data_IF_249193614662
#
_entry.id   IF_249193614662
#
_cell.length_a   1.000
_cell.length_b   1.000
_cell.length_c   1.000
_cell.angle_alpha   90.00
_cell.angle_beta   90.00
_cell.angle_gamma   90.00
#
_symmetry.space_group_name_H-M   'P 1'
#
loop_
_entity.id
_entity.type
_entity.pdbx_description
1 polymer ?
#
# COMPACT_ATOMS: atom_id res chain seq x y z
N UNK A 1 29.80 -72.46 -18.09
CA UNK A 1 28.34 -72.10 -18.14
C UNK A 1 27.43 -72.75 -16.97
N UNK A 2 27.65 -71.63 -16.10
CA UNK A 2 27.43 -71.87 -14.82
C UNK A 2 26.07 -70.93 -14.73
N UNK A 3 24.90 -71.49 -14.49
CA UNK A 3 23.33 -71.46 -14.28
C UNK A 3 23.26 -70.64 -12.46
N UNK A 4 23.02 -69.34 -12.69
CA UNK A 4 22.82 -68.98 -11.13
C UNK A 4 21.28 -68.30 -11.05
N UNK A 5 20.67 -69.10 -10.20
CA UNK A 5 18.93 -68.48 -9.75
C UNK A 5 19.59 -68.39 -8.13
N UNK A 6 19.02 -67.17 -7.89
CA UNK A 6 18.29 -66.96 -6.61
C UNK A 6 16.56 -66.51 -6.44
N UNK A 7 15.91 -67.86 -5.62
CA UNK A 7 16.01 -67.76 -4.19
C UNK A 7 14.75 -66.88 -3.74
N UNK A 8 13.85 -67.66 -3.41
CA UNK A 8 12.85 -66.76 -2.62
C UNK A 8 12.65 -66.82 -1.33
N UNK A 9 12.63 -65.83 -0.38
CA UNK A 9 12.57 -65.79 1.21
C UNK A 9 11.21 -65.78 2.12
N UNK A 10 10.75 -66.02 2.11
CA UNK A 10 9.71 -66.38 3.21
C UNK A 10 9.50 -65.44 4.33
N UNK A 11 8.79 -64.93 4.73
CA UNK A 11 8.45 -64.57 5.99
C UNK A 11 8.09 -65.57 7.26
N UNK A 12 8.72 -65.07 8.28
CA UNK A 12 8.48 -65.49 9.77
C UNK A 12 9.32 -64.42 10.11
N UNK A 13 8.42 -64.25 11.82
CA UNK A 13 9.09 -63.38 12.76
C UNK A 13 8.69 -61.43 12.38
N UNK A 14 7.62 -61.14 12.95
CA UNK A 14 7.90 -60.26 14.38
C UNK A 14 6.14 -60.35 14.98
N UNK A 15 6.12 -60.92 15.77
CA UNK A 15 5.16 -60.85 16.27
C UNK A 15 5.77 -59.45 17.92
N UNK A 16 4.86 -58.70 18.69
CA UNK A 16 4.94 -58.04 19.76
C UNK A 16 5.75 -56.73 19.70
N UNK A 17 5.24 -55.84 20.02
CA UNK A 17 5.02 -54.68 21.52
C UNK A 17 3.63 -53.89 20.63
N UNK A 18 2.79 -53.68 21.47
CA UNK A 18 1.78 -53.11 21.96
C UNK A 18 1.85 -51.89 22.77
N UNK A 19 1.21 -50.89 22.50
CA UNK A 19 1.13 -49.43 23.58
C UNK A 19 0.46 -48.60 21.90
N UNK A 20 -0.92 -48.30 21.64
CA UNK A 20 -1.67 -47.36 22.35
C UNK A 20 -1.68 -46.22 22.23
N UNK A 21 -1.89 -45.40 22.03
CA UNK A 21 -2.94 -44.93 20.72
C UNK A 21 -3.13 -43.69 20.09
N UNK A 22 -3.74 -44.22 18.66
CA UNK A 22 -4.10 -42.64 18.38
C UNK A 22 -4.77 -43.15 17.29
N UNK A 23 -5.98 -43.77 16.96
CA UNK A 23 -7.13 -44.37 15.91
C UNK A 23 -7.46 -42.88 15.08
N UNK A 24 -6.37 -42.47 14.01
CA UNK A 24 -6.52 -41.42 12.41
C UNK A 24 -7.85 -42.32 12.22
N UNK A 25 -8.98 -42.21 12.20
CA UNK A 25 -9.68 -42.95 11.17
C UNK A 25 -8.89 -43.27 9.82
N UNK A 26 -8.78 -44.02 8.93
CA UNK A 26 -8.31 -43.98 7.48
C UNK A 26 -9.37 -43.42 6.66
N UNK A 27 -9.51 -42.17 6.08
CA UNK A 27 -10.72 -41.99 5.36
C UNK A 27 -10.69 -43.11 3.98
N UNK A 28 -11.44 -43.50 4.17
CA UNK A 28 -12.32 -44.75 3.01
C UNK A 28 -11.66 -43.95 1.96
N UNK A 29 -10.66 -44.31 0.78
CA UNK A 29 -10.53 -44.01 -0.41
C UNK A 29 -11.69 -44.54 -1.18
N UNK A 30 -12.47 -43.98 -1.82
CA UNK A 30 -13.27 -43.78 -2.56
C UNK A 30 -12.59 -44.41 -4.02
N UNK A 31 -12.60 -45.76 -4.48
CA UNK A 31 -12.08 -46.46 -5.29
C UNK A 31 -12.93 -46.42 -6.34
N UNK A 32 -13.81 -44.57 -6.81
CA UNK A 32 -14.53 -44.18 -7.59
C UNK A 32 -13.65 -43.22 -8.40
N UNK A 33 -13.33 -44.25 -9.67
CA UNK A 33 -12.67 -43.68 -10.84
C UNK A 33 -13.08 -42.26 -10.99
N UNK A 34 -11.87 -41.37 -10.40
CA UNK A 34 -12.14 -39.77 -10.48
C UNK A 34 -12.10 -39.24 -11.97
N UNK A 35 -12.23 -39.45 -12.85
CA UNK A 35 -12.92 -38.69 -14.08
C UNK A 35 -12.56 -37.75 -13.39
N UNK A 36 -11.38 -36.91 -13.55
CA UNK A 36 -10.91 -35.67 -14.18
C UNK A 36 -12.30 -34.38 -14.25
N UNK A 37 -12.58 -33.88 -12.70
CA UNK A 37 -13.43 -32.68 -12.46
C UNK A 37 -12.81 -31.27 -13.27
N UNK A 38 -11.49 -31.91 -13.27
CA UNK A 38 -10.65 -30.15 -14.61
C UNK A 38 -11.32 -30.58 -15.99
N UNK A 39 -11.22 -31.93 -16.35
CA UNK A 39 -11.97 -31.85 -17.81
C UNK A 39 -13.19 -31.64 -18.03
N UNK A 40 -14.17 -31.63 -16.87
CA UNK A 40 -15.78 -31.30 -17.15
C UNK A 40 -15.55 -29.68 -16.84
N UNK A 41 -14.45 -29.53 -15.90
CA UNK A 41 -14.39 -27.99 -15.83
C UNK A 41 -14.00 -27.18 -16.60
N UNK A 42 -13.09 -27.66 -17.60
CA UNK A 42 -12.75 -26.60 -18.71
C UNK A 42 -13.94 -26.50 -19.90
N UNK A 43 -14.97 -27.33 -20.16
CA UNK A 43 -16.19 -27.06 -21.28
C UNK A 43 -17.22 -26.02 -20.29
N UNK A 44 -16.86 -26.33 -18.86
CA UNK A 44 -17.92 -25.28 -18.03
C UNK A 44 -17.20 -24.17 -18.54
N UNK A 45 -16.34 -23.64 -17.85
CA UNK A 45 -15.61 -22.59 -18.40
C UNK A 45 -15.63 -21.58 -19.44
N UNK A 46 -15.24 -22.89 -20.78
CA UNK A 46 -15.71 -22.24 -21.94
C UNK A 46 -17.15 -21.89 -22.29
N UNK A 47 -17.84 -22.46 -20.90
CA UNK A 47 -19.36 -22.03 -21.67
C UNK A 47 -20.03 -20.59 -20.49
N UNK A 48 -19.06 -20.57 -19.13
CA UNK A 48 -18.95 -19.59 -18.28
C UNK A 48 -18.80 -18.41 -19.31
N UNK A 49 -17.71 -18.27 -20.15
CA UNK A 49 -16.87 -17.00 -20.67
C UNK A 49 -17.79 -16.32 -21.38
N UNK A 50 -18.96 -17.27 -22.46
CA UNK A 50 -20.46 -16.22 -22.68
C UNK A 50 -21.03 -15.53 -22.28
N UNK A 51 -21.20 -15.85 -20.28
CA UNK A 51 -21.92 -15.24 -19.59
C UNK A 51 -20.96 -13.86 -19.25
N UNK A 52 -19.92 -13.97 -19.33
CA UNK A 52 -19.39 -12.47 -19.39
C UNK A 52 -18.77 -11.67 -21.04
N UNK A 53 -19.32 -12.67 -21.97
CA UNK A 53 -20.14 -11.85 -23.13
C UNK A 53 -21.03 -11.75 -23.45
N UNK A 54 -21.92 -10.75 -22.76
CA UNK A 54 -23.22 -10.08 -22.70
C UNK A 54 -24.52 -10.64 -23.40
N UNK A 55 -24.96 -11.72 -22.84
CA UNK A 55 -26.13 -12.29 -23.58
C UNK A 55 -27.73 -11.24 -23.75
N UNK A 56 -27.41 -11.43 -25.11
CA UNK A 56 -27.63 -10.59 -26.73
C UNK A 56 -28.96 -10.31 -26.38
N UNK A 57 -29.62 -10.86 -25.73
CA UNK A 57 -31.36 -10.67 -25.52
C UNK A 57 -31.92 -9.98 -24.47
N UNK A 58 -31.53 -9.44 -23.55
CA UNK A 58 -31.42 -8.43 -22.56
C UNK A 58 -31.16 -6.96 -22.96
N UNK A 59 -30.29 -6.65 -24.28
CA UNK A 59 -30.30 -5.78 -24.65
C UNK A 59 -29.94 -3.92 -24.59
N UNK A 60 -31.33 -4.09 -24.34
CA UNK A 60 -31.86 -2.22 -23.97
C UNK A 60 -32.04 -1.96 -22.82
N UNK A 61 -31.79 -2.57 -21.77
CA UNK A 61 -32.03 -1.82 -20.24
C UNK A 61 -30.49 -2.42 -19.91
N UNK A 62 -29.60 -3.31 -20.07
CA UNK A 62 -28.05 -3.20 -19.28
C UNK A 62 -27.20 -2.48 -20.35
N UNK A 63 -27.42 -2.06 -21.75
CA UNK A 63 -26.56 -1.00 -22.35
C UNK A 63 -26.90 0.37 -22.14
N UNK A 64 -28.36 0.51 -21.33
CA UNK A 64 -28.69 1.71 -21.21
C UNK A 64 -28.69 2.11 -19.76
N UNK A 65 -28.27 1.20 -18.66
CA UNK A 65 -27.57 1.47 -17.70
C UNK A 65 -26.07 1.84 -17.76
N UNK A 66 -25.47 0.87 -18.87
CA UNK A 66 -23.70 1.18 -19.27
C UNK A 66 -23.96 2.14 -19.88
N UNK A 67 -24.66 2.81 -20.73
CA UNK A 67 -24.38 4.16 -21.46
C UNK A 67 -24.63 5.38 -20.37
N UNK A 68 -25.76 5.44 -19.18
CA UNK A 68 -26.09 5.68 -18.19
C UNK A 68 -24.54 6.18 -17.59
N UNK A 69 -23.95 5.27 -17.03
CA UNK A 69 -22.72 5.29 -16.22
C UNK A 69 -21.57 6.03 -17.11
N UNK A 70 -21.58 5.73 -18.24
CA UNK A 70 -20.47 6.29 -19.11
C UNK A 70 -20.39 7.81 -19.26
N UNK A 71 -22.03 7.99 -19.58
CA UNK A 71 -22.23 9.49 -19.61
C UNK A 71 -22.15 10.33 -18.68
N UNK A 72 -22.38 9.49 -17.20
CA UNK A 72 -22.15 9.98 -15.93
C UNK A 72 -20.46 10.18 -15.69
N UNK A 73 -19.76 9.27 -16.35
CA UNK A 73 -18.38 9.48 -16.52
C UNK A 73 -17.80 10.33 -16.93
N UNK A 74 -18.83 10.52 -18.17
CA UNK A 74 -17.89 11.90 -19.46
C UNK A 74 -18.78 13.55 -18.37
N UNK A 75 -19.60 13.40 -18.11
CA UNK A 75 -20.05 14.34 -17.34
C UNK A 75 -18.79 15.12 -16.20
N UNK A 76 -18.74 13.72 -15.64
CA UNK A 76 -17.77 13.99 -14.35
C UNK A 76 -16.37 14.55 -14.91
N UNK A 77 -15.85 14.01 -16.16
CA UNK A 77 -14.96 14.37 -16.79
C UNK A 77 -14.68 16.08 -16.89
N UNK A 78 -15.91 16.41 -17.86
CA UNK A 78 -16.01 17.67 -18.06
C UNK A 78 -16.35 18.59 -16.95
N UNK A 79 -16.30 18.67 -15.90
CA UNK A 79 -16.82 19.09 -14.57
C UNK A 79 -15.41 19.14 -14.01
N UNK A 80 -13.96 17.96 -13.99
CA UNK A 80 -13.11 18.37 -13.74
C UNK A 80 -12.17 19.04 -14.54
N UNK A 81 -12.74 19.21 -16.10
CA UNK A 81 -11.61 19.87 -16.96
C UNK A 81 -12.19 21.47 -16.64
N UNK A 82 -13.46 21.73 -16.54
CA UNK A 82 -14.39 22.66 -16.23
C UNK A 82 -13.38 23.73 -14.66
N UNK A 83 -13.12 22.99 -13.96
CA UNK A 83 -12.54 23.02 -12.72
C UNK A 83 -10.95 23.34 -13.07
N UNK A 84 -10.17 22.42 -13.60
CA UNK A 84 -9.30 22.78 -14.30
C UNK A 84 -8.49 24.14 -14.32
N UNK A 85 -9.66 24.88 -16.01
CA UNK A 85 -9.61 25.67 -16.62
C UNK A 85 -9.88 27.15 -15.32
N UNK A 86 -10.88 26.97 -14.79
CA UNK A 86 -10.89 27.79 -12.90
C UNK A 86 -9.63 28.08 -12.61
N UNK A 87 -9.29 27.19 -12.13
CA UNK A 87 -7.94 26.66 -11.44
C UNK A 87 -6.96 27.89 -12.30
N UNK A 88 -6.34 27.46 -13.64
CA UNK A 88 -5.73 27.89 -13.98
C UNK A 88 -5.88 29.39 -14.59
N UNK A 89 -6.98 29.89 -14.52
CA UNK A 89 -7.74 31.07 -14.67
C UNK A 89 -7.06 31.94 -12.98
N UNK A 90 -7.26 31.42 -12.16
CA UNK A 90 -6.80 32.31 -10.66
C UNK A 90 -5.14 32.15 -10.91
N UNK A 91 -4.50 31.02 -11.08
CA UNK A 91 -3.33 31.02 -10.63
C UNK A 91 -2.83 32.24 -11.83
N UNK A 92 -2.80 32.54 -13.17
CA UNK A 92 -3.04 33.86 -13.82
C UNK A 92 -2.97 35.35 -13.10
N UNK A 93 -4.41 35.18 -12.07
CA UNK A 93 -4.56 36.47 -11.57
C UNK A 93 -3.67 36.50 -10.36
N UNK A 94 -3.33 35.34 -9.84
CA UNK A 94 -2.40 35.68 -8.52
C UNK A 94 -1.52 35.81 -9.55
N UNK A 95 -0.55 35.68 -10.40
CA UNK A 95 0.49 35.87 -10.78
C UNK A 95 0.32 37.75 -10.98
N UNK A 96 -0.27 38.02 -11.87
CA UNK A 96 -0.95 39.44 -11.67
C UNK A 96 -0.87 40.14 -10.91
N UNK A 97 -0.98 40.44 -9.78
CA UNK A 97 -0.96 40.22 -8.53
C UNK A 97 -0.32 40.34 -7.82
N UNK A 98 0.87 39.52 -7.46
CA UNK A 98 1.93 39.35 -7.28
C UNK A 98 2.90 40.17 -8.39
N UNK A 99 2.94 40.62 -9.37
CA UNK A 99 3.58 41.08 -9.89
C UNK A 99 3.23 42.61 -10.11
N UNK A 100 1.64 43.22 -9.50
CA UNK A 100 1.84 44.67 -8.59
C UNK A 100 1.80 44.88 -7.84
N UNK A 101 1.97 43.97 -6.73
CA UNK A 101 2.89 44.11 -5.49
C UNK A 101 3.83 44.62 -5.46
N UNK A 102 4.49 43.84 -6.40
CA UNK A 102 5.90 43.58 -7.00
C UNK A 102 6.64 45.63 -7.29
N UNK A 103 5.69 46.19 -8.44
CA UNK A 103 5.47 47.58 -8.89
C UNK A 103 5.43 48.40 -7.76
N UNK A 104 4.91 48.21 -6.74
CA UNK A 104 4.03 49.28 -5.71
C UNK A 104 5.06 49.05 -4.83
N UNK A 105 5.90 48.32 -4.48
CA UNK A 105 7.18 48.10 -3.48
C UNK A 105 8.34 48.83 -4.73
N UNK A 106 8.70 48.65 -5.82
CA UNK A 106 9.69 49.65 -6.24
C UNK A 106 9.13 50.86 -6.38
N UNK A 107 7.80 51.36 -6.41
CA UNK A 107 7.47 52.80 -6.34
C UNK A 107 7.66 53.26 -5.39
N UNK A 108 7.90 52.52 -4.10
CA UNK A 108 7.66 53.15 -2.44
C UNK A 108 9.44 53.01 -1.95
N UNK A 109 10.12 52.41 -2.88
CA UNK A 109 11.40 52.24 -2.93
C UNK A 109 11.84 53.53 -3.27
N UNK A 110 11.51 54.08 -3.92
CA UNK A 110 12.06 55.04 -5.41
C UNK A 110 11.41 56.34 -4.30
N UNK A 111 10.47 56.49 -4.05
CA UNK A 111 9.86 57.53 -2.96
C UNK A 111 10.61 57.99 -2.06
N UNK A 112 10.87 56.73 -1.03
CA UNK A 112 11.69 57.03 0.03
C UNK A 112 13.41 57.52 -0.37
N UNK A 113 13.78 56.93 -1.50
CA UNK A 113 14.90 57.71 -1.65
C UNK A 113 15.09 58.95 -2.03
N UNK A 114 13.39 59.93 -2.84
CA UNK A 114 13.62 61.12 -3.15
C UNK A 114 13.49 62.13 -1.85
N UNK A 115 12.65 61.26 -0.46
CA UNK A 115 12.87 61.92 0.68
C UNK A 115 13.69 62.42 1.72
N UNK A 116 14.95 61.21 1.48
CA UNK A 116 16.22 61.50 1.80
C UNK A 116 17.23 62.38 1.48
N UNK A 117 16.46 63.02 0.15
CA UNK A 117 17.81 63.72 -0.87
C UNK A 117 17.23 65.63 -0.41
N UNK A 118 16.12 65.56 0.20
CA UNK A 118 15.45 66.94 0.38
C UNK A 118 15.60 67.15 1.98
N UNK A 119 16.15 66.68 2.84
CA UNK A 119 16.24 66.43 4.25
C UNK A 119 17.70 67.56 4.55
N UNK A 120 18.51 68.48 3.79
CA UNK A 120 19.18 69.47 4.43
C UNK A 120 18.38 70.38 5.30
N UNK A 121 18.53 70.18 6.55
CA UNK A 121 17.97 70.98 7.95
C UNK A 121 19.21 71.03 9.16
N UNK A 122 18.88 72.00 9.58
CA UNK A 122 20.23 72.48 9.99
C UNK A 122 20.57 71.23 11.54
N UNK A 123 21.66 71.04 12.11
CA UNK A 123 21.74 71.11 13.54
C UNK A 123 21.36 71.70 14.20
N UNK A 124 20.07 71.79 15.15
CA UNK A 124 20.00 72.38 16.20
C UNK A 124 19.86 71.25 17.78
N UNK A 125 21.56 71.43 17.78
CA UNK A 125 21.36 70.78 19.29
C UNK A 125 20.83 71.17 20.50
N UNK A 126 19.91 70.18 21.23
CA UNK A 126 18.87 70.65 21.87
C UNK A 126 19.49 69.29 23.33
N UNK A 127 20.39 69.79 24.02
CA UNK A 127 20.55 68.53 25.22
C UNK A 127 19.11 68.65 25.87
N UNK A 128 18.70 67.33 26.53
CA UNK A 128 17.50 67.63 27.34
C UNK A 128 18.00 66.09 27.53
N UNK A 129 18.60 66.74 28.97
CA UNK A 129 18.20 66.06 30.35
C UNK A 129 17.02 65.26 30.55
N UNK A 130 16.79 63.86 30.80
CA UNK A 130 15.62 63.53 30.98
C UNK A 130 15.99 62.43 32.19
N UNK A 131 15.50 62.70 33.57
CA UNK A 131 15.71 61.95 34.85
C UNK A 131 14.80 60.74 34.74
N UNK A 132 15.96 59.84 35.55
CA UNK A 132 15.10 58.13 35.99
C UNK A 132 13.67 57.88 36.07
N UNK A 133 13.33 57.37 35.18
CA UNK A 133 12.14 56.07 35.66
C UNK A 133 12.44 54.73 35.75
N UNK A 134 12.84 54.45 36.96
CA UNK A 134 13.33 52.80 37.12
C UNK A 134 12.03 51.73 36.12
N UNK A 135 12.53 51.46 35.32
CA UNK A 135 12.08 50.29 34.82
C UNK A 135 12.86 48.80 35.40
N UNK A 136 12.03 47.43 36.02
CA UNK A 136 12.13 46.74 36.42
C UNK A 136 13.07 45.90 35.67
N UNK A 137 14.52 45.63 35.78
CA UNK A 137 15.54 44.66 35.71
C UNK A 137 15.25 43.07 35.49
N UNK A 138 13.99 42.85 33.88
CA UNK A 138 13.89 41.80 34.06
C UNK A 138 15.23 40.57 33.65
N UNK A 139 15.60 39.87 34.99
CA UNK A 139 16.75 39.12 34.72
C UNK A 139 16.47 38.17 33.49
N UNK A 140 16.88 37.81 32.41
CA UNK A 140 16.98 37.37 30.95
C UNK A 140 17.42 35.60 31.66
N UNK A 141 16.10 35.22 31.87
CA UNK A 141 16.24 33.69 32.53
C UNK A 141 16.86 32.66 31.17
N UNK A 142 18.10 33.12 30.36
CA UNK A 142 18.97 32.12 29.61
C UNK A 142 18.43 30.94 29.86
N UNK A 143 17.78 30.21 29.16
CA UNK A 143 17.48 28.46 29.27
C UNK A 143 18.70 28.39 28.49
N UNK A 144 19.42 27.40 29.60
CA UNK A 144 20.81 26.95 28.85
C UNK A 144 20.72 25.94 27.90
N UNK A 145 21.54 26.55 26.29
CA UNK A 145 21.72 26.05 25.30
C UNK A 145 21.52 24.57 25.26
N UNK A 146 21.84 24.14 26.53
CA UNK A 146 21.86 22.47 26.81
C UNK A 146 20.85 22.17 26.55
N UNK A 147 19.82 22.68 27.34
CA UNK A 147 18.37 22.16 27.69
C UNK A 147 17.44 21.87 26.19
N UNK A 148 17.86 23.47 25.91
CA UNK A 148 16.89 23.19 24.15
C UNK A 148 17.53 22.38 23.39
N UNK A 149 18.83 21.69 23.61
CA UNK A 149 19.10 20.78 22.54
C UNK A 149 18.64 19.34 23.45
N UNK A 150 18.46 19.32 24.67
CA UNK A 150 17.66 18.02 25.17
C UNK A 150 16.45 17.12 25.28
N UNK A 151 15.69 18.82 24.67
CA UNK A 151 14.74 18.68 24.66
C UNK A 151 14.41 18.80 23.06
N UNK A 152 15.06 19.45 22.13
CA UNK A 152 15.10 18.66 20.49
C UNK A 152 15.26 17.33 20.72
N UNK A 153 16.49 16.55 21.16
CA UNK A 153 16.58 15.04 21.26
C UNK A 153 15.35 14.39 21.62
N UNK A 154 14.66 14.56 22.77
CA UNK A 154 13.52 14.35 23.40
C UNK A 154 12.40 14.08 22.57
N UNK A 155 11.75 15.74 21.40
CA UNK A 155 11.02 15.72 20.40
C UNK A 155 11.21 14.42 19.32
N UNK A 156 12.53 14.57 18.74
CA UNK A 156 13.18 13.52 17.78
C UNK A 156 12.72 12.15 18.07
N UNK A 157 12.87 11.93 19.09
CA UNK A 157 13.03 10.52 19.67
C UNK A 157 11.13 10.27 19.80
N UNK A 158 10.31 11.31 20.00
CA UNK A 158 8.88 10.79 20.04
C UNK A 158 8.14 11.25 18.70
N UNK A 159 8.91 11.51 17.83
CA UNK A 159 8.61 12.14 16.08
C UNK A 159 8.90 10.61 16.03
N UNK A 160 9.80 9.97 16.24
CA UNK A 160 10.54 8.78 15.50
C UNK A 160 9.93 7.27 15.77
N UNK A 161 9.40 7.79 17.30
CA UNK A 161 8.20 6.69 17.95
C UNK A 161 6.64 6.51 17.02
N UNK A 162 5.88 7.81 17.05
CA UNK A 162 5.42 8.06 16.57
C UNK A 162 5.33 7.46 14.96
N UNK A 163 6.72 8.13 14.06
CA UNK A 163 6.39 7.74 12.86
C UNK A 163 6.29 6.08 12.54
N UNK A 164 6.75 5.79 13.20
CA UNK A 164 7.39 3.97 13.60
C UNK A 164 5.91 3.38 13.95
N UNK A 165 5.33 3.51 14.56
CA UNK A 165 3.62 3.27 14.76
C UNK A 165 4.15 1.91 15.82
N UNK A 166 5.33 2.21 16.78
CA UNK A 166 5.68 1.67 17.98
C UNK A 166 4.96 1.79 19.32
N UNK A 167 3.81 2.31 19.64
CA UNK A 167 3.57 2.78 20.59
C UNK A 167 2.21 1.48 21.14
N UNK A 168 3.00 0.60 21.50
CA UNK A 168 2.31 -0.25 22.39
C UNK A 168 3.41 -1.34 23.28
N UNK A 169 3.20 -0.93 24.45
CA UNK A 169 4.48 -1.89 25.19
C UNK A 169 3.78 -2.89 25.95
N UNK A 170 2.88 -3.71 24.99
CA UNK A 170 2.92 -5.30 25.75
C UNK A 170 3.99 -5.99 25.74
N UNK A 171 4.88 -6.32 27.15
CA UNK A 171 5.50 -7.15 27.38
C UNK A 171 4.83 -8.43 26.70
N UNK A 172 4.76 -9.05 25.70
CA UNK A 172 4.47 -10.26 24.78
C UNK A 172 5.87 -10.36 24.25
N UNK A 173 7.01 -11.47 24.90
CA UNK A 173 7.83 -11.67 23.98
C UNK A 173 7.82 -12.17 22.62
N UNK A 174 7.75 -11.33 21.84
CA UNK A 174 7.37 -11.97 20.37
C UNK A 174 8.49 -12.58 20.08
N UNK A 175 9.10 -14.22 19.90
CA UNK A 175 9.76 -14.56 19.36
C UNK A 175 10.19 -14.14 17.65
N UNK A 176 11.04 -13.27 17.64
CA UNK A 176 11.49 -12.90 17.21
C UNK A 176 12.34 -13.57 16.06
N UNK A 177 11.18 -14.13 15.31
CA UNK A 177 11.65 -14.61 13.78
C UNK A 177 12.43 -13.56 13.15
N UNK A 178 13.47 -14.09 12.86
CA UNK A 178 14.50 -13.29 12.36
C UNK A 178 14.17 -13.46 10.64
N UNK A 179 14.03 -12.89 10.09
CA UNK A 179 13.97 -13.07 8.36
C UNK A 179 14.56 -13.89 7.87
N UNK A 180 13.86 -14.87 7.22
CA UNK A 180 14.99 -16.62 6.40
C UNK A 180 16.18 -15.42 5.37
N UNK A 181 17.35 -16.06 5.38
CA UNK A 181 18.26 -15.14 4.62
C UNK A 181 17.84 -14.73 3.29
N UNK A 182 17.13 -15.25 2.79
CA UNK A 182 16.42 -15.26 1.34
C UNK A 182 15.56 -13.94 1.75
N UNK A 183 14.52 -13.94 2.32
CA UNK A 183 14.13 -12.41 2.99
C UNK A 183 14.86 -11.20 3.09
N UNK A 184 15.76 -11.41 4.01
CA UNK A 184 16.73 -10.34 4.13
C UNK A 184 17.41 -9.81 3.14
N UNK A 185 17.66 -10.93 2.09
CA UNK A 185 18.48 -10.38 0.54
C UNK A 185 17.84 -9.70 -0.43
N UNK A 186 16.16 -10.16 -0.39
CA UNK A 186 15.07 -9.50 -1.30
C UNK A 186 15.26 -7.94 -0.50
N UNK A 187 14.78 -7.96 0.83
CA UNK A 187 14.64 -6.59 1.97
C UNK A 187 15.90 -5.37 1.32
N UNK A 188 17.37 -5.67 1.12
CA UNK A 188 18.29 -5.08 1.21
C UNK A 188 18.43 -4.60 -0.37
N UNK A 189 17.57 -5.64 -1.35
CA UNK A 189 17.81 -4.91 -3.09
C UNK A 189 16.56 -3.95 -2.52
N UNK A 190 15.41 -4.11 -2.51
CA UNK A 190 14.53 -3.01 -2.56
C UNK A 190 14.97 -1.84 -1.51
N UNK A 191 15.74 -1.83 -0.18
CA UNK A 191 15.58 -0.63 0.30
C UNK A 191 16.89 0.07 -1.18
N UNK A 192 17.58 0.20 -1.70
CA UNK A 192 18.62 0.26 -2.58
C UNK A 192 17.39 0.82 -3.88
N UNK A 193 16.64 0.58 -4.16
CA UNK A 193 15.40 0.97 -5.31
C UNK A 193 14.45 1.99 -4.86
N UNK A 194 14.57 2.90 -5.85
CA UNK A 194 13.29 3.88 -5.31
C UNK A 194 12.32 3.15 -6.16
N UNK A 195 11.00 3.57 -5.49
CA UNK A 195 10.13 2.63 -5.54
C UNK A 195 9.14 3.04 -7.07
N UNK A 196 9.61 3.55 -7.96
CA UNK A 196 9.37 3.92 -9.35
C UNK A 196 10.17 2.92 -10.26
N UNK A 197 11.61 2.76 -9.26
CA UNK A 197 12.13 1.58 -10.09
C UNK A 197 11.72 0.18 -10.16
N UNK A 198 11.01 -0.28 -8.18
CA UNK A 198 10.59 -1.18 -8.28
C UNK A 198 9.24 -1.51 -8.68
N UNK A 199 8.47 -0.49 -8.54
CA UNK A 199 7.00 -0.45 -9.66
C UNK A 199 7.67 -0.76 -11.19
N UNK A 200 8.70 -0.26 -11.85
CA UNK A 200 8.69 -0.47 -13.32
C UNK A 200 9.28 -1.80 -13.59
N UNK A 201 10.08 -2.50 -13.09
CA UNK A 201 10.87 -3.67 -12.50
C UNK A 201 9.55 -4.88 -12.36
N UNK A 202 8.55 -4.34 -11.95
CA UNK A 202 7.57 -5.85 -11.29
C UNK A 202 6.72 -5.89 -12.68
N UNK A 203 6.28 -4.24 -13.15
CA UNK A 203 5.33 -4.33 -13.99
C UNK A 203 6.07 -4.60 -15.56
N UNK A 204 7.27 -4.88 -15.30
CA UNK A 204 8.35 -5.47 -16.53
C UNK A 204 8.08 -7.01 -16.36
N UNK A 205 8.64 -7.73 -15.19
CA UNK A 205 8.67 -9.41 -14.55
C UNK A 205 7.08 -9.82 -14.63
N UNK A 206 5.72 -9.13 -14.61
CA UNK A 206 4.89 -9.35 -14.48
C UNK A 206 4.06 -9.31 -16.27
N UNK A 207 4.27 -8.54 -17.26
CA UNK A 207 4.63 -8.82 -18.74
C UNK A 207 5.38 -10.36 -18.95
N UNK A 208 5.83 -9.86 -18.73
CA UNK A 208 6.87 -11.04 -19.05
C UNK A 208 6.57 -12.59 -18.51
N UNK A 209 6.08 -12.82 -17.43
CA UNK A 209 4.96 -14.12 -16.86
C UNK A 209 3.63 -14.39 -17.93
N UNK A 210 2.96 -13.05 -18.29
CA UNK A 210 1.93 -13.49 -18.41
C UNK A 210 2.55 -14.14 -20.35
N UNK A 211 3.14 -12.81 -21.17
CA UNK A 211 3.73 -13.82 -22.09
C UNK A 211 4.19 -14.82 -22.10
N UNK A 212 4.99 -15.26 -21.04
CA UNK A 212 5.68 -16.83 -21.28
C UNK A 212 4.30 -17.70 -20.75
N UNK A 213 3.32 -17.29 -20.15
CA UNK A 213 2.22 -18.51 -20.30
C UNK A 213 1.20 -18.15 -21.20
N UNK A 214 1.38 -17.09 -22.01
CA UNK A 214 0.27 -17.43 -22.99
C UNK A 214 -0.77 -16.70 -22.46
N UNK A 215 -0.55 -15.91 -21.68
CA UNK A 215 -2.37 -15.54 -21.14
C UNK A 215 -2.18 -13.47 -20.89
N UNK A 216 -3.28 -12.85 -21.47
CA UNK A 216 -3.35 -11.45 -21.44
C UNK A 216 -3.12 -10.76 -20.33
N UNK A 217 -3.91 -11.22 -19.41
CA UNK A 217 -4.76 -10.64 -18.03
C UNK A 217 -4.01 -11.80 -16.78
N UNK A 218 -4.20 -10.97 -16.00
CA UNK A 218 -3.79 -12.18 -14.46
C UNK A 218 -5.23 -12.52 -14.37
N UNK A 219 -6.32 -11.60 -14.72
CA UNK A 219 -7.80 -11.86 -15.07
C UNK A 219 -7.92 -13.04 -15.55
N UNK A 220 -7.47 -13.29 -16.33
CA UNK A 220 -7.61 -14.47 -17.43
C UNK A 220 -7.57 -15.83 -16.59
N UNK A 221 -6.50 -15.15 -16.05
CA UNK A 221 -6.64 -17.36 -15.29
C UNK A 221 -8.03 -17.96 -14.53
N UNK A 222 -8.79 -17.00 -14.20
CA UNK A 222 -9.74 -17.77 -14.30
C UNK A 222 -10.29 -19.00 -15.32
N UNK A 223 -9.79 -18.70 -16.68
CA UNK A 223 -10.25 -19.62 -17.94
C UNK A 223 -8.93 -20.42 -17.81
N UNK A 224 -8.23 -20.29 -17.04
CA UNK A 224 -6.49 -21.22 -17.35
C UNK A 224 -6.94 -22.48 -17.57
N UNK A 225 -6.26 -23.20 -18.07
CA UNK A 225 -6.34 -24.94 -18.35
C UNK A 225 -4.91 -25.30 -17.32
N UNK A 226 -4.80 -25.62 -16.41
CA UNK A 226 -3.63 -26.10 -16.01
C UNK A 226 -3.15 -27.57 -16.28
N UNK A 227 -1.77 -27.77 -16.42
CA UNK A 227 -1.41 -29.13 -16.91
C UNK A 227 -2.07 -30.57 -16.07
N UNK A 228 -2.33 -31.22 -17.18
CA UNK A 228 -2.81 -32.61 -16.73
C UNK A 228 -1.88 -33.84 -15.66
N UNK A 229 -2.82 -33.44 -14.71
CA UNK A 229 -2.40 -34.38 -13.42
C UNK A 229 -1.24 -35.52 -13.76
N UNK A 230 -1.68 -36.33 -14.60
CA UNK A 230 -0.86 -37.69 -15.06
C UNK A 230 0.23 -37.49 -15.76
N UNK A 231 0.43 -36.14 -16.30
CA UNK A 231 1.79 -36.02 -16.79
C UNK A 231 2.64 -35.37 -15.75
N UNK A 232 2.44 -34.62 -14.88
CA UNK A 232 3.00 -34.01 -13.49
C UNK A 232 3.39 -35.15 -12.24
N UNK A 233 2.92 -36.61 -12.40
CA UNK A 233 2.83 -37.55 -12.11
C UNK A 233 3.85 -38.16 -12.89
N UNK A 234 3.80 -38.43 -14.02
CA UNK A 234 4.39 -39.43 -14.90
C UNK A 234 6.36 -38.14 -15.01
N UNK A 235 6.09 -37.75 -15.04
CA UNK A 235 7.10 -36.61 -15.24
C UNK A 235 7.93 -36.76 -13.57
N UNK A 236 7.18 -36.54 -12.58
CA UNK A 236 7.96 -37.14 -11.23
C UNK A 236 8.15 -38.40 -11.08
N UNK A 237 7.54 -39.25 -11.40
CA UNK A 237 8.35 -41.03 -11.96
C UNK A 237 9.44 -40.73 -12.70
N UNK A 238 9.68 -39.94 -13.39
CA UNK A 238 10.58 -39.73 -14.53
C UNK A 238 10.38 -40.98 -15.62
N UNK A 239 9.07 -40.91 -16.05
CA UNK A 239 8.15 -41.53 -17.15
C UNK A 239 8.06 -40.54 -18.40
N UNK A 240 7.85 -39.27 -17.87
CA UNK A 240 6.67 -38.24 -18.45
C UNK A 240 7.99 -37.65 -19.17
N UNK A 241 8.11 -36.24 -20.19
CA UNK A 241 8.74 -35.62 -20.39
C UNK A 241 8.25 -34.28 -19.75
N UNK A 242 9.50 -33.36 -19.15
CA UNK A 242 9.20 -32.14 -18.78
C UNK A 242 8.68 -30.89 -19.36
N UNK A 243 8.54 -29.85 -18.64
CA UNK A 243 8.06 -28.78 -19.75
C UNK A 243 8.70 -28.02 -20.22
N UNK A 244 8.89 -28.38 -21.25
CA UNK A 244 9.70 -28.22 -22.38
C UNK A 244 8.85 -27.25 -23.78
N UNK A 245 7.63 -26.94 -23.47
CA UNK A 245 6.20 -26.30 -24.37
C UNK A 245 7.18 -24.60 -24.70
N UNK A 246 6.76 -24.31 -25.44
CA UNK A 246 6.59 -22.74 -26.25
C UNK A 246 6.13 -21.68 -25.29
N UNK A 247 4.98 -22.53 -24.30
CA UNK A 247 4.07 -21.19 -23.54
C UNK A 247 4.26 -22.47 -22.51
N UNK A 248 4.60 -22.07 -21.33
CA UNK A 248 4.68 -22.65 -19.89
C UNK A 248 3.67 -22.99 -19.02
N UNK A 249 2.66 -24.36 -18.87
CA UNK A 249 1.63 -24.79 -18.73
C UNK A 249 2.25 -25.23 -17.23
N UNK A 250 1.25 -24.35 -16.48
CA UNK A 250 1.27 -24.24 -14.79
C UNK A 250 0.75 -25.49 -14.50
N UNK A 251 1.13 -25.96 -13.00
CA UNK A 251 0.09 -26.79 -12.12
C UNK A 251 -0.49 -25.68 -11.29
N UNK A 252 -1.74 -26.03 -11.04
CA UNK A 252 -2.34 -24.90 -9.72
C UNK A 252 -2.83 -26.27 -8.87
N UNK A 253 -2.26 -27.13 -8.63
CA UNK A 253 -2.71 -28.36 -7.17
C UNK A 253 -2.31 -28.14 -5.98
N UNK A 254 -2.83 -27.94 -4.72
CA UNK A 254 -2.73 -27.44 -3.57
C UNK A 254 -1.21 -27.08 -3.49
N UNK A 255 -0.36 -28.13 -3.89
CA UNK A 255 0.75 -27.98 -3.64
C UNK A 255 1.74 -27.75 -4.64
N UNK A 256 1.32 -26.60 -5.40
CA UNK A 256 1.79 -26.28 -6.84
C UNK A 256 3.26 -25.66 -6.35
N UNK A 257 3.39 -25.11 -5.36
CA UNK A 257 4.84 -24.22 -4.69
C UNK A 257 6.22 -25.44 -4.74
N UNK A 258 5.47 -26.44 -4.55
CA UNK A 258 6.55 -27.85 -3.95
C UNK A 258 6.87 -28.52 -4.81
N UNK A 259 6.00 -28.55 -6.24
CA UNK A 259 5.69 -29.34 -7.22
C UNK A 259 7.33 -29.28 -7.97
N UNK A 260 8.12 -30.11 -9.01
CA UNK A 260 9.20 -30.23 -9.18
C UNK A 260 9.14 -29.63 -10.74
N UNK A 261 7.89 -29.67 -11.45
CA UNK A 261 7.54 -29.07 -12.44
C UNK A 261 7.34 -27.89 -12.62
N UNK A 262 6.09 -26.90 -11.69
CA UNK A 262 6.89 -25.49 -11.76
C UNK A 262 7.99 -24.87 -10.94
N UNK A 263 8.53 -25.49 -10.37
CA UNK A 263 10.23 -25.55 -9.95
C UNK A 263 10.79 -25.00 -11.11
N UNK A 264 10.91 -25.84 -12.15
CA UNK A 264 11.89 -26.11 -13.10
C UNK A 264 10.99 -24.82 -14.39
N UNK A 265 9.94 -24.49 -14.43
CA UNK A 265 8.94 -23.99 -15.26
C UNK A 265 9.65 -22.64 -14.51
N UNK A 266 9.68 -21.80 -13.68
CA UNK A 266 10.14 -21.05 -12.68
C UNK A 266 11.66 -20.74 -12.77
N UNK A 267 12.33 -21.66 -12.92
CA UNK A 267 13.40 -21.49 -12.82
C UNK A 267 13.79 -21.08 -14.35
N UNK A 268 13.12 -21.72 -15.87
CA UNK A 268 13.42 -21.13 -17.10
C UNK A 268 12.83 -20.04 -16.99
N UNK A 269 11.57 -19.65 -16.77
CA UNK A 269 11.33 -18.13 -16.58
C UNK A 269 12.58 -17.28 -16.14
N UNK A 270 13.14 -17.38 -15.29
CA UNK A 270 14.13 -16.50 -14.46
C UNK A 270 14.99 -16.14 -15.20
N UNK A 271 15.23 -17.60 -16.01
CA UNK A 271 16.22 -17.58 -17.28
C UNK A 271 15.86 -16.58 -18.89
N UNK A 272 14.72 -16.66 -18.96
CA UNK A 272 14.25 -15.26 -19.69
C UNK A 272 14.10 -14.34 -19.39
N UNK A 273 13.34 -13.87 -18.47
CA UNK A 273 13.28 -12.92 -18.04
C UNK A 273 14.36 -11.60 -17.40
N UNK A 274 16.02 -12.28 -17.24
CA UNK A 274 16.87 -12.33 -16.95
C UNK A 274 17.70 -11.63 -18.31
N UNK A 275 17.13 -12.14 -19.37
CA UNK A 275 17.83 -11.99 -20.22
C UNK A 275 17.05 -10.98 -21.61
N UNK A 276 15.76 -11.00 -21.47
CA UNK A 276 15.22 -9.95 -21.48
C UNK A 276 15.48 -8.33 -20.99
N UNK A 277 15.26 -8.71 -19.96
CA UNK A 277 15.87 -7.57 -18.45
C UNK A 277 16.99 -6.77 -19.35
N UNK A 278 18.10 -7.65 -19.31
CA UNK A 278 19.92 -6.94 -20.24
C UNK A 278 19.01 -6.53 -21.40
N UNK A 279 18.36 -6.45 -22.16
CA UNK A 279 18.11 -5.66 -23.21
C UNK A 279 17.34 -4.50 -22.88
N UNK A 280 16.54 -4.82 -22.14
CA UNK A 280 15.91 -3.33 -21.24
C UNK A 280 16.94 -2.32 -20.67
N UNK A 281 17.92 -1.91 -21.01
CA UNK A 281 19.25 -1.03 -20.59
C UNK A 281 18.85 0.02 -19.52
N UNK A 282 17.25 0.13 -19.70
CA UNK A 282 16.86 1.61 -18.63
C UNK A 282 16.18 0.97 -17.21
N UNK A 283 16.37 -0.18 -17.04
CA UNK A 283 15.65 -1.11 -16.07
C UNK A 283 17.07 -1.45 -15.25
N UNK A 284 16.72 -1.24 -13.67
CA UNK A 284 17.56 -2.01 -12.38
C UNK A 284 18.08 -3.32 -13.11
N UNK A 285 19.42 -3.61 -12.50
CA UNK A 285 19.76 -5.16 -13.17
C UNK A 285 19.29 -5.62 -11.36
N UNK A 286 18.72 -6.69 -11.35
CA UNK A 286 18.01 -7.48 -10.09
C UNK A 286 18.84 -8.98 -9.76
N UNK A 287 19.23 -9.23 -8.81
CA UNK A 287 19.46 -10.92 -9.01
C UNK A 287 18.15 -12.03 -9.22
N UNK A 288 18.66 -12.68 -9.47
CA UNK A 288 17.74 -14.26 -9.82
C UNK A 288 16.47 -14.51 -9.32
N UNK A 289 16.96 -14.73 -7.67
CA UNK A 289 16.74 -14.88 -6.53
C UNK A 289 15.29 -13.52 -6.39
N UNK A 290 15.34 -12.25 -6.81
CA UNK A 290 14.45 -11.41 -6.91
C UNK A 290 13.37 -11.54 -7.80
N UNK A 291 13.96 -11.64 -9.37
CA UNK A 291 12.69 -12.38 -9.78
C UNK A 291 12.39 -13.63 -9.78
N UNK A 292 13.05 -14.47 -9.23
CA UNK A 292 12.33 -15.71 -8.97
C UNK A 292 11.41 -15.71 -8.03
N UNK A 293 11.65 -14.81 -6.70
CA UNK A 293 10.33 -14.32 -5.88
C UNK A 293 8.96 -13.82 -6.25
N UNK A 294 8.98 -13.03 -7.50
CA UNK A 294 8.50 -11.97 -7.89
C UNK A 294 7.39 -12.93 -9.05
N UNK A 295 7.98 -13.85 -9.63
CA UNK A 295 7.17 -14.88 -10.20
C UNK A 295 6.49 -16.23 -9.40
N UNK A 296 6.93 -16.34 -8.50
CA UNK A 296 6.02 -17.44 -7.17
C UNK A 296 5.06 -16.15 -6.71
N UNK A 297 5.00 -15.59 -6.79
CA UNK A 297 3.88 -14.66 -5.78
C UNK A 297 3.22 -14.19 -7.28
N UNK A 298 3.45 -13.73 -8.26
CA UNK A 298 2.22 -14.09 -9.68
C UNK A 298 1.68 -15.18 -9.65
N UNK A 299 2.21 -16.17 -9.43
CA UNK A 299 1.99 -18.04 -10.02
C UNK A 299 1.29 -17.82 -8.81
N UNK A 300 0.91 -17.28 -7.60
CA UNK A 300 0.44 -17.77 -6.18
C UNK A 300 -0.71 -17.24 -6.40
N UNK A 301 -0.97 -15.46 -7.25
CA UNK A 301 -1.99 -14.43 -7.20
C UNK A 301 -2.64 -15.30 -8.88
N UNK A 302 -2.18 -16.17 -9.76
CA UNK A 302 -2.75 -16.45 -10.68
C UNK A 302 -3.60 -17.75 -10.37
N UNK A 303 -3.10 -18.46 -9.49
CA UNK A 303 -3.61 -20.15 -8.88
C UNK A 303 -4.63 -19.27 -7.82
N UNK A 304 -5.07 -17.95 -6.78
CA UNK A 304 -6.29 -17.50 -6.77
C UNK A 304 -7.40 -17.13 -7.35
N UNK A 305 -6.93 -16.53 -8.66
CA UNK A 305 -8.19 -16.38 -9.34
C UNK A 305 -8.32 -17.46 -9.87
N UNK A 306 -7.12 -18.55 -10.35
CA UNK A 306 -8.34 -19.76 -10.69
C UNK A 306 -9.05 -20.71 -10.12
N UNK A 307 -8.08 -20.78 -8.93
CA UNK A 307 -9.17 -21.36 -7.33
C UNK A 307 -10.23 -20.70 -7.02
N UNK A 308 -10.83 -19.41 -7.38
CA UNK A 308 -11.86 -18.61 -7.10
C UNK A 308 -12.75 -19.30 -8.04
N UNK A 309 -13.09 -19.82 -9.27
CA UNK A 309 -13.98 -19.93 -10.04
C UNK A 309 -13.95 -21.60 -10.13
N UNK A 310 -13.42 -22.29 -9.50
CA UNK A 310 -13.53 -23.85 -9.12
C UNK A 310 -14.97 -24.01 -7.75
N UNK A 311 -15.72 -25.21 -8.23
CA UNK A 311 -16.38 -25.24 -7.57
C UNK A 311 -16.31 -25.85 -6.44
N UNK A 312 -16.48 -24.99 -5.32
CA UNK A 312 -16.61 -25.58 -3.48
C UNK A 312 -17.32 -26.72 -3.39
N UNK A 313 -17.18 -27.34 -2.33
CA UNK A 313 -17.99 -28.40 -1.54
C UNK A 313 -18.66 -27.31 -0.88
N UNK A 314 -20.21 -27.57 -0.81
CA UNK A 314 -21.04 -26.69 -0.07
C UNK A 314 -20.67 -26.70 1.72
N UNK A 315 -20.70 -25.96 2.83
CA UNK A 315 -20.60 -25.92 4.16
C UNK A 315 -21.64 -26.88 4.19
N UNK A 316 -20.87 -28.29 4.95
CA UNK A 316 -21.69 -29.35 5.75
C UNK A 316 -22.50 -30.15 4.73
N UNK A 317 -22.12 -30.07 3.72
CA UNK A 317 -22.87 -30.71 2.92
C UNK A 317 -21.91 -31.36 1.46
N UNK A 318 -22.12 -32.69 1.18
CA UNK A 318 -21.20 -33.56 0.16
C UNK A 318 -21.71 -32.72 -1.57
N UNK A 319 -22.53 -32.05 -1.38
CA UNK A 319 -22.70 -31.40 -2.80
C UNK A 319 -21.79 -30.27 -3.22
N UNK A 320 -20.94 -30.63 -4.50
CA UNK A 320 -20.81 -29.36 -4.96
C UNK A 320 -21.37 -28.42 -5.37
N UNK A 321 -20.91 -27.00 -5.36
CA UNK A 321 -21.13 -25.25 -5.64
C UNK A 321 -21.77 -25.71 -7.00
N UNK A 322 -23.24 -24.95 -7.33
CA UNK A 322 -23.91 -24.90 -8.62
C UNK A 322 -22.84 -23.82 -9.61
N UNK A 323 -23.01 -23.75 -11.03
CA UNK A 323 -22.45 -22.72 -11.82
C UNK A 323 -22.80 -21.35 -11.14
N UNK A 324 -24.08 -20.93 -10.80
CA UNK A 324 -24.31 -20.30 -10.02
C UNK A 324 -23.71 -18.75 -8.82
N UNK A 325 -24.00 -20.12 -7.78
CA UNK A 325 -22.91 -20.22 -6.91
C UNK A 325 -21.61 -19.42 -6.96
N UNK A 326 -20.94 -20.54 -7.64
CA UNK A 326 -19.64 -19.99 -8.37
C UNK A 326 -19.69 -19.03 -8.45
N UNK A 327 -20.27 -18.28 -8.98
CA UNK A 327 -20.77 -16.72 -9.90
C UNK A 327 -20.87 -15.94 -8.85
N UNK A 328 -21.94 -16.52 -8.14
CA UNK A 328 -22.00 -14.93 -6.94
C UNK A 328 -20.62 -15.43 -5.74
N UNK A 329 -20.26 -16.34 -5.58
CA UNK A 329 -18.44 -16.30 -4.79
C UNK A 329 -17.73 -15.40 -5.52
N UNK A 330 -17.57 -15.30 -6.51
CA UNK A 330 -16.54 -14.64 -7.35
C UNK A 330 -16.65 -13.29 -7.59
N UNK A 331 -17.97 -12.92 -7.30
CA UNK A 331 -18.88 -11.37 -7.60
C UNK A 331 -18.31 -11.18 -6.12
N UNK A 332 -18.63 -11.77 -4.95
CA UNK A 332 -18.30 -11.82 -3.76
C UNK A 332 -16.81 -11.04 -3.34
N UNK A 333 -16.20 -12.40 -3.63
CA UNK A 333 -14.84 -12.37 -4.02
C UNK A 333 -13.88 -10.68 -4.17
N UNK A 334 -14.56 -10.45 -5.63
CA UNK A 334 -14.45 -8.81 -6.05
C UNK A 334 -15.13 -7.98 -5.63
N UNK A 335 -16.14 -8.12 -4.84
CA UNK A 335 -16.37 -6.96 -3.92
C UNK A 335 -15.86 -6.68 -2.63
N UNK A 336 -15.39 -7.69 -1.92
CA UNK A 336 -14.37 -7.68 -1.05
C UNK A 336 -12.94 -7.23 -1.03
N UNK A 337 -12.04 -7.40 -2.48
CA UNK A 337 -11.48 -6.88 -2.80
C UNK A 337 -11.40 -5.44 -2.89
N UNK A 338 -11.83 -5.07 -3.88
CA UNK A 338 -12.49 -3.77 -4.61
C UNK A 338 -12.51 -2.87 -2.79
N UNK A 339 -13.51 -3.65 -1.74
CA UNK A 339 -13.37 -2.43 -0.89
C UNK A 339 -12.75 -2.44 0.31
N UNK A 340 -11.18 -3.44 0.38
CA UNK A 340 -10.20 -3.25 0.60
C UNK A 340 -9.22 -2.25 0.16
N UNK A 341 -9.24 -2.14 -1.65
CA UNK A 341 -8.94 -1.14 -2.55
C UNK A 341 -8.96 0.03 -1.81
N UNK A 342 -10.52 0.57 -1.83
CA UNK A 342 -10.86 1.61 -1.51
C UNK A 342 -10.50 2.04 -0.14
N UNK A 343 -10.63 1.04 1.40
CA UNK A 343 -10.48 1.66 2.55
C UNK A 343 -8.60 1.52 2.79
N UNK A 344 -7.96 1.23 1.45
CA UNK A 344 -6.43 1.50 1.71
C UNK A 344 -6.24 3.08 1.02
N UNK A 345 -6.94 3.38 0.08
CA UNK A 345 -7.05 4.60 -0.39
C UNK A 345 -7.70 5.57 0.46
N UNK A 346 -8.64 5.57 1.27
CA UNK A 346 -9.05 6.53 2.46
C UNK A 346 -8.13 6.76 3.38
N UNK A 347 -6.96 5.26 3.96
CA UNK A 347 -6.52 5.66 4.98
C UNK A 347 -4.94 6.31 3.99
N UNK A 348 -4.65 6.08 2.78
CA UNK A 348 -3.70 6.95 2.41
C UNK A 348 -3.90 8.49 2.15
N UNK A 349 -5.20 8.69 1.72
CA UNK A 349 -5.64 10.23 1.74
C UNK A 349 -5.36 10.50 3.13
N UNK A 350 -6.13 10.32 4.02
CA UNK A 350 -5.68 10.73 5.22
C UNK A 350 -4.55 10.69 6.28
N UNK A 351 -3.65 9.73 5.73
CA UNK A 351 -2.10 10.05 6.20
C UNK A 351 -1.62 10.93 5.77
N UNK A 352 -1.86 11.36 3.85
CA UNK A 352 -1.10 12.65 3.22
C UNK A 352 -1.73 14.01 4.05
N UNK A 353 -2.86 13.68 4.41
CA UNK A 353 -3.31 15.11 4.97
C UNK A 353 -2.68 15.07 6.01
N UNK A 354 -2.48 13.98 7.51
CA UNK A 354 -2.21 14.01 8.62
C UNK A 354 -0.51 14.81 8.11
N UNK A 355 0.35 13.74 7.13
CA UNK A 355 1.45 14.56 7.00
C UNK A 355 1.65 15.81 6.30
N UNK A 356 0.80 16.76 5.63
CA UNK A 356 1.04 17.76 5.32
C UNK A 356 0.60 18.51 6.60
N UNK A 357 -0.49 18.39 7.41
CA UNK A 357 -0.27 19.48 8.92
C UNK A 357 0.50 19.49 9.47
N UNK A 358 1.16 18.73 9.58
CA UNK A 358 2.26 18.09 10.49
C UNK A 358 3.18 19.18 10.05
N UNK A 359 3.92 19.04 8.59
CA UNK A 359 4.65 19.80 7.91
C UNK A 359 4.67 21.25 8.35
N UNK A 360 3.21 21.76 8.26
CA UNK A 360 2.72 22.89 8.23
C UNK A 360 2.98 23.58 9.48
N UNK A 361 2.46 22.96 10.53
CA UNK A 361 2.49 22.86 11.98
C UNK A 361 4.28 22.95 12.51
N UNK A 362 5.36 22.06 12.11
CA UNK A 362 6.90 22.18 12.15
C UNK A 362 7.45 23.80 11.10
N UNK A 363 6.71 23.98 10.25
CA UNK A 363 7.43 24.80 9.62
C UNK A 363 6.85 26.16 10.48
N UNK A 364 5.81 26.44 10.58
CA UNK A 364 4.78 27.41 11.46
C UNK A 364 6.05 27.71 13.10
N UNK A 365 6.07 26.69 13.44
CA UNK A 365 7.03 26.37 15.19
C UNK A 365 8.73 26.94 14.60
N UNK A 366 8.84 26.34 13.51
CA UNK A 366 10.26 26.95 13.08
C UNK A 366 10.68 28.29 12.61
N UNK A 367 9.69 28.34 11.43
CA UNK A 367 10.02 29.69 10.57
C UNK A 367 9.67 30.72 10.77
N UNK A 368 7.99 30.75 11.91
CA UNK A 368 7.37 31.66 11.82
C UNK A 368 6.96 31.83 13.63
N UNK A 369 7.88 31.63 14.89
CA UNK A 369 7.73 31.70 16.04
C UNK A 369 6.55 32.48 16.61
N UNK A 370 6.26 33.76 16.05
CA UNK A 370 5.53 34.87 16.98
C UNK A 370 4.26 34.94 16.16
N UNK A 371 3.88 34.34 14.85
CA UNK A 371 2.85 33.90 14.41
C UNK A 371 2.23 32.99 14.93
N UNK A 372 3.14 31.88 14.91
CA UNK A 372 2.13 30.57 15.98
C UNK A 372 2.45 30.74 17.00
N UNK A 373 2.86 31.86 18.36
CA UNK A 373 2.50 31.68 19.17
C UNK A 373 1.19 32.77 19.75
N UNK A 374 1.03 33.53 18.40
CA UNK A 374 -0.34 34.04 18.44
C UNK A 374 -1.39 33.26 17.79
N UNK A 375 -1.12 32.37 16.88
CA UNK A 375 -2.22 31.42 16.64
C UNK A 375 -2.88 30.14 17.29
N UNK A 376 -1.61 29.70 18.02
CA UNK A 376 -2.00 28.57 18.93
C UNK A 376 -2.26 29.73 20.54
N UNK A 377 -1.87 30.86 21.14
CA UNK A 377 -3.19 31.62 22.06
C UNK A 377 -4.49 31.68 21.49
N UNK A 378 -4.86 32.11 19.84
CA UNK A 378 -6.30 31.99 19.38
C UNK A 378 -6.62 30.87 19.23
N UNK A 379 -5.88 29.88 18.98
CA UNK A 379 -6.37 28.13 18.96
C UNK A 379 -6.77 27.72 20.47
N UNK A 380 -6.12 27.72 21.23
CA UNK A 380 -6.23 27.87 22.95
C UNK A 380 -7.56 28.09 23.64
N UNK A 381 -7.28 29.79 22.57
CA UNK A 381 -9.18 30.34 23.31
C UNK A 381 -10.13 29.97 22.72
N UNK A 382 -10.61 29.67 21.15
CA UNK A 382 -11.43 29.18 20.25
C UNK A 382 -11.56 27.65 20.71
N UNK A 383 -10.67 27.06 21.35
CA UNK A 383 -10.76 25.49 22.16
C UNK A 383 -11.92 25.46 23.27
N UNK A 384 -11.23 26.52 24.13
CA UNK A 384 -11.77 26.75 25.57
C UNK A 384 -13.30 27.04 25.33
N UNK A 385 -14.06 27.71 24.57
CA UNK A 385 -15.45 28.59 24.38
C UNK A 385 -16.32 28.17 23.41
N UNK A 386 -15.73 26.79 22.41
CA UNK A 386 -16.88 26.00 21.73
C UNK A 386 -16.38 24.48 21.23
N UNK A 387 -15.49 24.00 21.60
CA UNK A 387 -14.82 22.72 20.99
C UNK A 387 -16.14 21.66 21.66
N UNK A 388 -16.67 21.95 22.97
CA UNK A 388 -17.86 21.02 23.53
C UNK A 388 -18.89 20.94 22.63
N UNK A 389 -19.64 21.94 22.47
CA UNK A 389 -20.83 22.42 21.61
C UNK A 389 -20.91 21.62 20.19
N UNK A 390 -19.63 22.02 19.18
CA UNK A 390 -19.25 21.50 18.21
C UNK A 390 -18.82 20.20 18.61
N UNK A 391 -17.82 19.37 19.00
CA UNK A 391 -17.90 18.15 19.19
C UNK A 391 -19.27 17.27 19.55
N UNK A 392 -20.22 17.66 20.69
CA UNK A 392 -21.63 16.95 20.32
C UNK A 392 -22.29 17.12 19.10
N UNK A 393 -22.32 18.13 17.83
CA UNK A 393 -22.81 18.24 17.30
C UNK A 393 -22.30 17.25 15.42
N UNK A 394 -21.49 17.05 15.68
CA UNK A 394 -20.79 16.02 14.60
C UNK A 394 -21.28 14.34 14.81
N UNK A 395 -21.43 13.68 13.36
CA UNK A 395 -22.05 12.66 13.49
C UNK A 395 -20.42 11.40 14.11
N UNK A 396 -21.05 10.43 14.20
CA UNK A 396 -20.25 9.51 14.85
C UNK A 396 -18.80 8.76 14.24
N UNK A 397 -18.83 8.94 13.07
CA UNK A 397 -18.32 8.63 12.08
C UNK A 397 -17.00 9.94 11.76
N UNK A 398 -17.58 11.52 11.77
CA UNK A 398 -16.74 12.73 12.35
C UNK A 398 -16.17 13.03 13.66
N UNK A 399 -17.00 12.10 14.56
CA UNK A 399 -16.39 12.03 15.88
C UNK A 399 -14.99 11.44 16.02
N UNK A 400 -15.37 10.14 15.55
CA UNK A 400 -13.89 9.33 15.43
C UNK A 400 -13.02 10.20 14.71
N UNK A 401 -13.07 10.62 13.65
CA UNK A 401 -12.22 11.52 12.83
C UNK A 401 -11.49 12.64 13.79
N UNK A 402 -11.85 13.20 14.68
CA UNK A 402 -11.83 14.21 15.43
C UNK A 402 -10.93 13.82 16.65
N UNK A 403 -11.52 12.80 17.30
CA UNK A 403 -10.99 11.80 18.68
C UNK A 403 -9.00 11.71 18.06
N UNK A 404 -9.12 11.45 16.92
CA UNK A 404 -7.49 11.17 16.58
C UNK A 404 -6.50 12.66 16.68
N UNK A 405 -7.38 13.59 16.14
CA UNK A 405 -6.77 14.47 16.05
C UNK A 405 -6.49 15.41 17.82
N UNK A 406 -7.06 14.80 18.32
CA UNK A 406 -7.43 15.23 20.20
C UNK A 406 -6.10 14.94 20.80
N UNK A 407 -5.41 13.47 20.34
CA UNK A 407 -4.91 12.97 20.80
C UNK A 407 -3.03 13.35 20.52
N UNK A 408 -3.20 14.13 19.18
CA UNK A 408 -2.00 14.61 18.66
C UNK A 408 -2.08 16.18 19.11
N UNK A 409 -3.48 16.60 19.82
CA UNK A 409 -3.38 18.02 20.19
C UNK A 409 -3.10 18.06 21.93
N UNK A 410 -3.46 16.80 22.40
CA UNK A 410 -2.94 16.40 24.09
C UNK A 410 -1.30 16.82 23.63
N UNK A 411 -0.42 15.77 22.79
CA UNK A 411 1.09 15.58 22.72
C UNK A 411 1.60 16.83 22.28
N UNK A 412 0.78 18.02 21.76
CA UNK A 412 0.94 19.48 21.12
C UNK A 412 0.99 20.40 22.96
N UNK A 413 -0.17 19.88 23.27
CA UNK A 413 -0.19 20.97 24.66
C UNK A 413 0.66 20.57 25.38
N UNK A 414 1.34 19.48 25.88
CA UNK A 414 2.40 19.37 26.64
C UNK A 414 4.30 19.42 25.79
N UNK A 415 3.96 20.12 24.86
CA UNK A 415 4.94 20.50 23.77
C UNK A 415 5.35 22.28 24.11
N UNK A 416 4.24 22.79 24.72
CA UNK A 416 4.19 24.43 24.42
C UNK A 416 4.38 24.34 25.45
N UNK A 417 6.05 25.13 25.93
CA UNK A 417 6.50 25.32 27.85
C UNK A 417 5.45 26.19 28.25
N UNK A 418 4.86 26.01 29.60
CA UNK A 418 4.21 26.40 30.73
C UNK A 418 3.85 27.75 30.84
N UNK A 419 5.39 28.39 30.55
CA UNK A 419 5.72 29.81 30.69
C UNK A 419 5.59 31.28 30.10
N UNK A 420 5.37 30.93 28.88
CA UNK A 420 4.35 31.51 27.54
C UNK A 420 3.65 32.55 28.75
N UNK A 421 3.83 33.82 29.78
CA UNK A 421 2.60 34.68 30.01
C UNK A 421 2.12 35.40 29.08
N UNK A 422 0.84 35.35 28.81
CA UNK A 422 0.18 36.54 27.83
C UNK A 422 0.35 38.25 27.79
N UNK A 423 1.30 38.39 29.05
CA UNK A 423 1.77 39.51 28.95
C UNK A 423 3.25 39.84 28.02
N UNK A 424 3.73 38.38 27.63
CA UNK A 424 4.59 38.74 26.88
C UNK A 424 4.34 39.16 25.15
N UNK A 425 3.58 38.97 24.46
CA UNK A 425 3.09 38.91 23.37
C UNK A 425 2.41 40.74 22.30
N UNK A 426 1.89 41.30 23.90
CA UNK A 426 1.14 42.71 23.50
C UNK A 426 2.72 43.73 23.54
#
# INVERSE_FOLDING_TARGET
>A
MASMVPAIHTAADMETNTSTGALIPHGLFFQGNPMHLAKRQSGINKRAIPVYTLDVQNKDGELQMVWSALNQQTNTLEDIMKEKERVEKMLVELKENDEMMRQRLLQLEGTMRQSETSEQMPEQQEDIDMDGADLPNIDDATLDDASVKELLKMCTLFLKAAVTGKAQLRKDNPVRYSPSKKMAARMEQREQMSKNEINALQRFIHKQFLILTGISMLEEFISYEPVEESLVIAFHEGTGNGPEDEFYTLDFSPSFRGLRWNRIIINNMVGVVQAELLQEGHLVDVDNMYIKETLWNLLSSAQQKWAAVIPCFKKGKPELETEAEVVDHLMETGRQANAKVLSHAAKDRKHKTRTTIVKKIIYLKTKQRNIWARAACLWRRLRSDRLEDWLESLEEDDREEMAVSEEVFELLEHAVPKEVTVQEVE
#
